data_IF_630957158582
#
_entry.id   IF_630957158582
#
_cell.length_a   1.000
_cell.length_b   1.000
_cell.length_c   1.000
_cell.angle_alpha   90.00
_cell.angle_beta   90.00
_cell.angle_gamma   90.00
#
_symmetry.space_group_name_H-M   'P 1'
#
loop_
_entity.id
_entity.type
_entity.pdbx_description
1 polymer ?
#
# COMPACT_ATOMS: atom_id res chain seq x y z
N UNK A 1 9.15 33.50 78.75
CA UNK A 1 8.93 32.22 78.32
C UNK A 1 7.52 32.29 77.54
N UNK A 2 7.10 32.30 76.64
CA UNK A 2 6.13 32.70 75.03
C UNK A 2 6.25 32.76 74.36
N UNK A 3 5.45 31.54 73.96
CA UNK A 3 5.39 30.97 72.41
C UNK A 3 4.63 31.75 71.57
N UNK A 4 4.46 31.78 70.64
CA UNK A 4 3.66 31.83 69.69
C UNK A 4 4.21 32.00 67.65
N UNK A 5 3.69 31.31 67.06
CA UNK A 5 4.50 30.87 65.76
C UNK A 5 4.53 31.13 64.36
N UNK A 6 4.84 30.32 63.37
CA UNK A 6 5.14 31.10 62.35
C UNK A 6 4.42 31.02 61.36
N UNK A 7 3.97 32.24 60.49
CA UNK A 7 3.44 31.78 59.41
C UNK A 7 3.70 31.13 58.08
N UNK A 8 3.03 30.40 57.32
CA UNK A 8 3.49 29.45 56.86
C UNK A 8 3.41 30.44 55.06
N UNK A 9 4.29 30.26 54.59
CA UNK A 9 4.54 30.81 53.24
C UNK A 9 3.82 30.17 51.90
N UNK A 10 2.82 30.73 51.02
CA UNK A 10 1.90 29.84 50.29
C UNK A 10 2.74 28.86 49.18
N UNK A 11 1.95 27.84 48.79
CA UNK A 11 2.31 27.04 47.94
C UNK A 11 2.32 27.83 46.65
N UNK A 12 2.39 28.13 45.65
CA UNK A 12 3.04 28.15 44.73
C UNK A 12 1.88 26.93 43.31
N UNK A 13 0.89 27.89 43.33
CA UNK A 13 0.28 26.58 42.12
C UNK A 13 1.19 26.55 41.18
N UNK A 14 1.52 25.22 40.87
CA UNK A 14 1.88 24.43 39.63
C UNK A 14 1.00 24.69 38.58
N UNK A 15 1.10 25.10 37.45
CA UNK A 15 0.34 25.46 36.15
C UNK A 15 0.61 23.84 36.11
N UNK A 16 -0.41 23.02 35.48
CA UNK A 16 -0.29 21.96 34.76
C UNK A 16 0.07 22.30 33.04
N UNK A 17 1.28 22.52 32.75
CA UNK A 17 1.84 22.45 30.93
C UNK A 17 0.73 22.32 29.93
N UNK A 18 0.05 23.19 29.00
CA UNK A 18 -0.85 22.74 28.55
C UNK A 18 -0.37 21.72 27.17
N UNK A 19 -1.05 20.35 27.05
CA UNK A 19 -1.01 19.13 26.66
C UNK A 19 -0.17 19.47 24.59
N UNK A 20 1.34 18.92 25.52
CA UNK A 20 2.11 19.09 24.19
C UNK A 20 1.11 18.28 22.53
N UNK A 21 0.67 19.56 21.58
CA UNK A 21 -0.03 19.14 20.76
C UNK A 21 1.27 17.94 19.94
N UNK A 22 0.28 17.05 19.80
CA UNK A 22 1.13 16.28 18.30
C UNK A 22 1.39 16.92 17.08
N UNK A 23 2.84 17.72 17.41
CA UNK A 23 2.70 18.11 15.61
C UNK A 23 2.48 17.25 14.66
N UNK A 24 2.01 17.40 13.54
CA UNK A 24 1.84 16.45 12.39
C UNK A 24 2.82 16.09 11.98
N UNK A 25 3.35 14.69 12.71
CA UNK A 25 4.63 13.86 11.92
C UNK A 25 4.47 13.94 10.73
N UNK A 26 5.83 14.44 9.88
CA UNK A 26 5.16 14.36 8.54
C UNK A 26 5.86 12.69 7.87
N UNK A 27 4.36 12.19 7.94
CA UNK A 27 4.00 10.95 7.33
C UNK A 27 4.89 11.10 5.92
N UNK A 28 6.48 10.36 6.31
CA UNK A 28 6.72 9.73 5.31
C UNK A 28 6.29 9.12 3.71
N UNK A 29 5.97 9.41 3.19
CA UNK A 29 5.34 8.36 2.07
C UNK A 29 5.93 7.32 1.66
N UNK A 30 6.37 6.49 2.77
CA UNK A 30 7.01 4.89 2.47
C UNK A 30 5.81 4.73 1.17
N UNK A 31 6.62 4.06 0.52
CA UNK A 31 5.72 3.54 -0.63
C UNK A 31 4.33 2.88 -0.54
N UNK A 32 3.49 3.17 -0.29
CA UNK A 32 2.21 2.75 -0.14
C UNK A 32 2.01 1.21 -0.87
N UNK A 33 1.83 0.63 -0.14
CA UNK A 33 1.71 -0.86 -0.10
C UNK A 33 0.49 -0.95 -0.79
N UNK A 34 0.46 -1.96 -2.00
CA UNK A 34 -0.49 -1.46 -1.93
C UNK A 34 -1.81 -2.19 -0.98
N UNK A 35 -2.95 -2.20 -0.96
CA UNK A 35 -4.07 -2.49 0.50
C UNK A 35 -4.23 -3.94 0.04
N UNK A 36 -4.20 -4.43 -0.72
CA UNK A 36 -4.41 -5.45 -1.43
C UNK A 36 -3.31 -6.02 -2.52
N UNK A 37 -3.08 -7.39 -2.81
CA UNK A 37 -1.97 -7.91 -3.61
C UNK A 37 -2.67 -7.42 -4.97
N UNK A 38 -2.20 -6.66 -5.89
CA UNK A 38 -2.59 -6.75 -7.47
C UNK A 38 -1.29 -6.77 -7.97
N UNK A 39 -1.98 -7.23 -9.70
CA UNK A 39 -1.07 -7.99 -10.66
C UNK A 39 0.12 -7.00 -10.92
N UNK A 40 1.16 -6.70 -11.36
CA UNK A 40 1.66 -5.11 -12.05
C UNK A 40 2.32 -5.63 -13.18
N UNK A 41 2.33 -6.62 -13.59
CA UNK A 41 2.87 -6.82 -14.78
C UNK A 41 2.68 -8.61 -15.18
N UNK A 42 2.42 -8.71 -16.87
CA UNK A 42 2.39 -9.94 -17.46
C UNK A 42 3.44 -10.19 -18.00
N UNK A 43 3.70 -11.25 -18.09
CA UNK A 43 4.95 -11.77 -19.15
C UNK A 43 4.71 -13.00 -19.55
N UNK A 44 5.06 -13.05 -20.91
CA UNK A 44 4.70 -14.06 -22.17
C UNK A 44 5.94 -14.26 -22.78
N UNK A 45 6.53 -15.43 -22.56
CA UNK A 45 8.12 -15.36 -23.00
C UNK A 45 7.82 -16.46 -24.10
N UNK A 46 6.96 -17.85 -24.25
CA UNK A 46 6.48 -18.80 -25.52
C UNK A 46 5.29 -18.91 -25.46
N UNK A 47 4.58 -17.91 -25.04
CA UNK A 47 2.58 -18.07 -25.28
C UNK A 47 2.00 -17.87 -26.57
N UNK A 48 1.32 -18.90 -27.09
CA UNK A 48 0.50 -18.74 -28.35
C UNK A 48 1.59 -18.17 -29.82
N UNK A 49 1.01 -16.71 -29.59
CA UNK A 49 2.12 -16.06 -30.68
C UNK A 49 2.67 -15.44 -30.25
N UNK A 50 2.46 -15.24 -28.84
CA UNK A 50 3.80 -13.54 -28.29
C UNK A 50 5.01 -14.27 -27.60
N UNK A 51 6.06 -13.81 -28.39
CA UNK A 51 7.65 -14.08 -28.25
C UNK A 51 8.44 -13.27 -27.02
N UNK A 52 8.36 -13.31 -26.22
CA UNK A 52 8.79 -12.16 -25.26
C UNK A 52 7.90 -11.02 -24.52
N UNK A 53 6.79 -11.38 -24.92
CA UNK A 53 5.71 -9.96 -24.27
C UNK A 53 5.62 -10.03 -22.71
N UNK A 54 5.61 -8.53 -22.42
CA UNK A 54 5.88 -8.02 -21.19
C UNK A 54 4.57 -6.46 -21.45
N UNK A 55 3.80 -6.71 -20.64
CA UNK A 55 2.74 -6.23 -20.09
C UNK A 55 2.45 -5.59 -18.83
N UNK A 56 2.42 -3.99 -18.65
CA UNK A 56 2.79 -3.61 -17.26
C UNK A 56 0.92 -3.10 -16.86
N UNK A 57 0.81 -3.78 -15.86
CA UNK A 57 -0.78 -3.10 -15.57
C UNK A 57 -0.51 -2.22 -14.45
N UNK A 58 -1.15 -0.90 -15.05
CA UNK A 58 -1.74 -0.08 -13.96
C UNK A 58 -3.36 -0.21 -13.59
N UNK A 59 -4.16 0.65 -12.83
CA UNK A 59 -4.84 0.42 -12.53
C UNK A 59 -6.31 0.43 -13.30
N UNK A 60 -5.90 1.16 -14.64
CA UNK A 60 -6.40 0.62 -15.50
C UNK A 60 -5.53 0.53 -17.15
N UNK A 61 -5.73 -1.24 -17.43
CA UNK A 61 -5.01 -1.27 -18.87
C UNK A 61 -5.34 -1.92 -20.28
N UNK A 62 -6.02 -1.22 -20.83
CA UNK A 62 -6.60 -1.31 -22.19
C UNK A 62 -5.73 -2.17 -23.44
N UNK A 63 -6.45 -3.33 -23.82
CA UNK A 63 -5.50 -4.00 -24.70
C UNK A 63 -6.33 -3.63 -26.25
N UNK A 64 -5.32 -3.03 -27.12
CA UNK A 64 -5.96 -3.11 -28.38
C UNK A 64 -5.15 -3.10 -29.57
N UNK A 65 -5.82 -3.18 -30.68
CA UNK A 65 -4.97 -3.60 -32.01
C UNK A 65 -5.61 -4.29 -33.13
N UNK A 66 -4.69 -4.89 -34.29
CA UNK A 66 -5.51 -5.54 -35.30
C UNK A 66 -6.18 -6.91 -34.74
N UNK A 67 -6.90 -7.35 -35.28
CA UNK A 67 -7.49 -8.80 -35.29
C UNK A 67 -6.20 -9.67 -34.92
N UNK A 68 -6.05 -10.64 -34.55
CA UNK A 68 -4.94 -11.79 -34.57
C UNK A 68 -4.02 -10.71 -33.75
N UNK A 69 -4.03 -9.60 -33.23
CA UNK A 69 -2.85 -9.40 -32.54
C UNK A 69 -2.14 -10.11 -31.18
N UNK A 70 -3.41 -11.16 -30.68
CA UNK A 70 -2.79 -12.02 -29.73
C UNK A 70 -3.48 -10.90 -28.12
N UNK A 71 -4.45 -10.26 -28.42
CA UNK A 71 -5.00 -9.62 -27.45
C UNK A 71 -5.89 -11.10 -26.31
N UNK A 72 -6.65 -11.73 -27.24
CA UNK A 72 -7.55 -12.48 -26.10
C UNK A 72 -6.33 -13.72 -25.79
N UNK A 73 -5.35 -14.25 -26.97
CA UNK A 73 -4.34 -15.13 -25.98
C UNK A 73 -3.64 -14.65 -24.59
N UNK A 74 -3.16 -12.80 -24.64
CA UNK A 74 -2.86 -12.55 -23.18
C UNK A 74 -3.52 -12.79 -22.22
N UNK A 75 -4.97 -11.93 -22.32
CA UNK A 75 -5.89 -12.41 -21.46
C UNK A 75 -6.29 -13.43 -20.84
N UNK A 76 -6.10 -14.45 -21.88
CA UNK A 76 -6.28 -16.15 -21.90
C UNK A 76 -4.90 -16.79 -21.06
N UNK A 77 -3.88 -16.58 -20.76
CA UNK A 77 -3.04 -16.69 -20.01
C UNK A 77 -2.91 -15.84 -18.69
N UNK A 78 -3.72 -14.54 -18.70
CA UNK A 78 -3.52 -14.07 -17.28
C UNK A 78 -5.00 -14.93 -16.85
N UNK A 79 -5.86 -15.48 -17.03
CA UNK A 79 -7.13 -16.24 -16.59
C UNK A 79 -6.24 -17.52 -16.14
N UNK A 80 -5.25 -18.04 -16.92
CA UNK A 80 -4.79 -19.29 -16.55
C UNK A 80 -3.80 -19.14 -15.16
N UNK A 81 -2.47 -17.95 -15.47
CA UNK A 81 -2.24 -18.01 -14.47
C UNK A 81 -3.08 -17.50 -12.39
N UNK A 82 -4.08 -16.79 -13.16
CA UNK A 82 -4.96 -16.66 -11.77
C UNK A 82 -5.66 -17.62 -10.94
N UNK A 83 -6.04 -18.48 -11.84
CA UNK A 83 -6.33 -19.81 -11.54
C UNK A 83 -5.38 -20.52 -10.86
N UNK A 84 -4.03 -20.55 -11.50
CA UNK A 84 -2.63 -21.31 -10.76
C UNK A 84 -2.68 -20.64 -9.60
N UNK A 85 -2.81 -19.63 -9.55
CA UNK A 85 -2.43 -18.94 -8.16
C UNK A 85 -3.69 -19.18 -7.45
N UNK A 86 -5.08 -19.61 -7.76
CA UNK A 86 -5.86 -20.26 -7.05
C UNK A 86 -6.02 -21.65 -6.69
N UNK A 87 -4.64 -22.59 -7.11
CA UNK A 87 -4.51 -23.91 -6.70
C UNK A 87 -5.09 -24.28 -7.73
N UNK A 88 -5.60 -24.51 -8.98
CA UNK A 88 -6.08 -25.26 -10.37
C UNK A 88 -5.15 -25.80 -10.99
N UNK A 89 -5.07 -26.93 -11.46
CA UNK A 89 -4.22 -27.10 -12.74
C UNK A 89 -4.27 -26.46 -13.59
N UNK A 90 -2.80 -26.83 -14.48
CA UNK A 90 -3.01 -26.38 -16.01
C UNK A 90 -2.89 -27.38 -16.19
N UNK A 91 -4.31 -27.15 -17.67
CA UNK A 91 -4.53 -28.04 -18.73
C UNK A 91 -4.08 -27.92 -19.82
#
# INVERSE_FOLDING_TARGET
MTAFPAPATPASPTMPSPLRSPGPSPSSPGPSRPERACVTELRLSAFARHRGLRLPFGPLTLLAGPSGSGKTAALRAYEALARLAGGAALD
#
